data_IF_126006817382
#
_entry.id   IF_126006817382
#
_cell.length_a   1.000
_cell.length_b   1.000
_cell.length_c   1.000
_cell.angle_alpha   90.00
_cell.angle_beta   90.00
_cell.angle_gamma   90.00
#
_symmetry.space_group_name_H-M   'P 1'
#
loop_
_entity.id
_entity.type
_entity.pdbx_description
1 polymer ?
#
# COMPACT_ATOMS: atom_id res chain seq x y z
N UNK A 1 15.97 -6.36 8.28
CA UNK A 1 15.35 -5.63 7.05
C UNK A 1 14.23 -4.47 7.28
N UNK A 2 14.62 -3.83 6.12
CA UNK A 2 13.88 -1.95 6.45
C UNK A 2 13.01 -1.29 6.28
N UNK A 3 11.88 -2.58 6.34
CA UNK A 3 10.03 -2.37 6.32
C UNK A 3 9.94 -3.74 7.31
N UNK A 4 10.69 -4.49 8.26
CA UNK A 4 9.95 -6.14 8.42
C UNK A 4 8.73 -5.42 9.80
N UNK A 5 8.45 -4.29 10.34
CA UNK A 5 7.37 -4.08 11.31
C UNK A 5 5.91 -3.55 10.62
N UNK A 6 6.04 -3.35 9.28
CA UNK A 6 4.76 -3.05 8.37
C UNK A 6 4.74 -4.08 6.91
N UNK A 7 5.61 -4.53 6.30
CA UNK A 7 5.92 -5.61 5.32
C UNK A 7 5.85 -6.84 6.20
N UNK A 8 4.75 -7.99 5.49
CA UNK A 8 4.94 -9.49 6.45
C UNK A 8 5.91 -9.99 5.47
N UNK A 9 5.72 -9.73 4.23
CA UNK A 9 6.44 -10.78 3.63
C UNK A 9 6.49 -10.20 1.96
N UNK A 10 7.15 -10.83 0.71
CA UNK A 10 7.57 -9.92 -0.63
C UNK A 10 6.82 -12.05 -1.47
N UNK A 11 5.92 -12.21 -1.68
CA UNK A 11 5.28 -13.43 -2.42
C UNK A 11 5.30 -13.48 -4.01
N UNK A 12 5.56 -14.28 -4.82
CA UNK A 12 5.35 -14.40 -6.03
C UNK A 12 6.08 -14.73 -6.87
N UNK A 13 5.86 -14.74 -8.44
CA UNK A 13 7.66 -15.03 -8.78
C UNK A 13 7.49 -14.53 -10.95
N UNK A 14 8.59 -14.19 -10.99
CA UNK A 14 8.37 -13.08 -12.49
C UNK A 14 7.81 -11.68 -12.38
N UNK A 15 6.94 -11.23 -13.18
CA UNK A 15 5.93 -10.18 -13.13
C UNK A 15 4.53 -10.42 -12.57
N UNK A 16 4.61 -11.57 -11.64
CA UNK A 16 3.19 -11.92 -10.83
C UNK A 16 3.79 -11.91 -8.87
N UNK A 17 3.79 -10.63 -8.53
CA UNK A 17 4.30 -9.99 -7.07
C UNK A 17 2.95 -9.74 -6.09
N UNK A 18 3.41 -10.01 -4.87
CA UNK A 18 2.83 -9.52 -3.96
C UNK A 18 3.34 -9.00 -3.10
N UNK A 19 3.00 -7.99 -2.23
CA UNK A 19 3.71 -7.21 -1.12
C UNK A 19 2.46 -7.48 0.23
N UNK A 20 2.72 -8.40 1.30
CA UNK A 20 1.91 -8.32 2.38
C UNK A 20 1.78 -7.37 3.62
N UNK A 21 1.16 -7.07 3.94
CA UNK A 21 1.26 -6.05 4.93
C UNK A 21 0.83 -7.06 6.05
N UNK A 22 1.44 -6.37 7.54
CA UNK A 22 0.70 -7.27 8.37
C UNK A 22 -0.30 -6.33 8.95
N UNK A 23 -0.94 -7.15 9.87
CA UNK A 23 -2.52 -6.70 10.46
C UNK A 23 -2.76 -5.56 11.10
N UNK A 24 -3.55 -4.77 10.30
CA UNK A 24 -3.57 -3.64 11.24
C UNK A 24 -5.00 -3.31 12.04
N UNK A 25 -5.69 -4.85 12.33
CA UNK A 25 -6.89 -4.03 12.98
C UNK A 25 -6.54 -3.85 14.51
N UNK A 26 -5.25 -3.84 14.99
CA UNK A 26 -4.70 -3.25 16.61
C UNK A 26 -4.46 -1.57 16.13
N UNK A 27 -4.55 -0.73 15.09
CA UNK A 27 -3.96 0.26 14.81
C UNK A 27 -4.98 1.27 15.51
N UNK A 28 -3.59 2.28 16.10
CA UNK A 28 -4.48 3.47 16.76
C UNK A 28 -5.10 4.41 16.17
N UNK A 29 -4.99 4.77 15.24
CA UNK A 29 -6.08 4.94 13.87
C UNK A 29 -7.31 4.33 13.51
N UNK A 30 -8.58 4.98 13.96
CA UNK A 30 -10.00 4.30 13.48
C UNK A 30 -10.27 4.38 12.33
N UNK A 31 -9.61 4.94 11.49
CA UNK A 31 -9.78 4.85 9.96
C UNK A 31 -9.16 2.80 9.87
N UNK A 32 -7.97 3.74 10.00
CA UNK A 32 -7.13 2.37 9.68
C UNK A 32 -7.62 1.00 10.07
N UNK A 33 -7.67 1.08 11.49
CA UNK A 33 -8.38 -0.53 12.22
C UNK A 33 -9.69 -0.64 11.83
N UNK A 34 -10.69 0.52 11.06
CA UNK A 34 -11.89 -0.21 10.56
C UNK A 34 -11.78 -0.60 9.43
N UNK A 35 -10.96 -0.44 8.13
CA UNK A 35 -10.47 -0.75 7.33
C UNK A 35 -9.96 -1.84 7.20
N UNK A 36 -9.22 -1.96 8.44
CA UNK A 36 -8.73 -3.84 8.59
C UNK A 36 -9.69 -4.49 9.04
N UNK A 37 -10.73 -4.04 10.13
CA UNK A 37 -11.37 -4.96 10.32
C UNK A 37 -12.29 -5.18 9.33
N UNK A 38 -13.09 -4.27 8.35
CA UNK A 38 -13.52 -4.73 7.26
C UNK A 38 -13.43 -5.27 6.49
N UNK A 39 -11.79 -5.67 6.35
CA UNK A 39 -10.82 -6.51 4.86
C UNK A 39 -10.67 -5.13 4.08
N UNK A 40 -10.69 -4.54 4.14
CA UNK A 40 -10.89 -3.37 3.04
C UNK A 40 -9.29 -2.40 2.75
N UNK A 41 -8.35 -2.96 4.02
CA UNK A 41 -7.31 -2.35 3.66
C UNK A 41 -6.23 -1.88 2.32
N UNK A 42 -6.23 -3.11 1.96
CA UNK A 42 -5.72 -2.98 0.58
C UNK A 42 -6.32 -2.02 -0.41
N UNK A 43 -7.72 -1.92 -0.38
CA UNK A 43 -8.45 -0.70 -1.14
C UNK A 43 -7.79 0.36 -0.70
N UNK A 44 -8.03 0.58 0.61
CA UNK A 44 -7.65 2.32 1.30
C UNK A 44 -5.88 2.65 0.98
N UNK A 45 -5.30 1.75 0.36
CA UNK A 45 -3.90 1.46 0.41
C UNK A 45 -3.65 2.03 -1.04
N UNK A 46 -4.52 1.05 -2.01
CA UNK A 46 -4.71 1.80 -3.14
C UNK A 46 -5.05 3.23 -4.12
N UNK A 47 -5.90 3.27 -2.83
CA UNK A 47 -6.96 4.55 -3.18
C UNK A 47 -5.83 5.77 -3.06
N UNK A 48 -5.17 5.61 -1.65
CA UNK A 48 -3.97 6.60 -1.38
C UNK A 48 -2.58 6.73 -2.61
N UNK A 49 -2.34 5.80 -2.94
CA UNK A 49 -1.80 5.24 -3.84
C UNK A 49 -2.04 6.04 -5.53
N UNK A 50 -3.31 5.65 -5.90
CA UNK A 50 -3.40 6.55 -6.71
C UNK A 50 -3.60 7.94 -6.53
N UNK A 51 -4.05 8.38 -5.61
CA UNK A 51 -4.36 9.83 -5.60
C UNK A 51 -3.00 10.89 -5.27
N UNK A 52 -2.08 10.06 -4.63
CA UNK A 52 -1.28 11.10 -3.90
C UNK A 52 0.09 10.55 -5.15
N UNK A 53 0.34 9.73 -5.93
CA UNK A 53 1.43 9.09 -6.23
C UNK A 53 1.29 8.61 -7.77
N UNK A 54 -0.36 8.53 -7.82
CA UNK A 54 -0.79 8.42 -9.41
C UNK A 54 -0.52 6.52 -9.50
N UNK A 55 0.04 5.60 -8.96
CA UNK A 55 -0.09 4.30 -9.08
C UNK A 55 -0.68 3.94 -8.97
N UNK A 56 -1.61 3.03 -10.00
CA UNK A 56 -3.15 2.15 -9.95
C UNK A 56 -2.32 1.02 -9.59
N UNK A 57 -2.67 0.38 -8.66
CA UNK A 57 -2.33 -0.90 -7.76
C UNK A 57 -3.85 -1.44 -7.36
N UNK A 58 -3.94 -2.89 -6.77
CA UNK A 58 -5.07 -3.43 -6.09
C UNK A 58 -4.38 -4.54 -5.50
N UNK A 59 -5.50 -4.54 -4.38
CA UNK A 59 -5.21 -5.78 -3.67
C UNK A 59 -5.45 -7.18 -4.63
N UNK A 60 -5.26 -8.42 -4.03
CA UNK A 60 -5.79 -9.53 -4.35
C UNK A 60 -7.09 -9.66 -3.58
N UNK A 61 -7.60 -10.54 -4.23
CA UNK A 61 -9.09 -10.71 -3.63
C UNK A 61 -9.16 -11.86 -2.76
N UNK A 62 -7.99 -12.72 -2.89
CA UNK A 62 -8.19 -13.79 -1.39
C UNK A 62 -7.09 -13.37 -0.32
N UNK A 63 -6.63 -12.27 0.04
CA UNK A 63 -6.06 -11.73 0.80
C UNK A 63 -5.41 -9.98 0.55
N UNK A 64 -6.85 -9.28 1.11
CA UNK A 64 -6.95 -7.59 1.11
C UNK A 64 -5.97 -7.08 1.75
N UNK A 65 -5.03 -7.57 2.25
CA UNK A 65 -3.93 -7.23 3.19
C UNK A 65 -2.67 -7.37 2.25
N UNK A 66 -2.87 -7.55 1.27
CA UNK A 66 -1.51 -7.65 -0.11
C UNK A 66 -2.10 -7.16 -1.33
N UNK A 67 -0.50 -6.01 -1.66
CA UNK A 67 -1.09 -5.57 -2.82
C UNK A 67 -0.59 -6.40 -4.15
N UNK A 68 -0.70 -6.10 -5.43
CA UNK A 68 -0.56 -7.18 -6.53
C UNK A 68 0.22 -6.63 -7.20
N UNK A 69 1.11 -6.51 -7.84
CA UNK A 69 1.75 -5.97 -9.09
C UNK A 69 2.34 -6.90 -10.00
N UNK A 70 1.21 -7.00 -11.05
CA UNK A 70 1.78 -7.69 -12.66
C UNK A 70 1.47 -6.80 -13.44
N UNK A 71 2.71 -5.98 -14.03
CA UNK A 71 2.91 -4.91 -14.96
C UNK A 71 3.51 -5.75 -16.38
N UNK A 72 3.36 -4.80 -17.32
CA UNK A 72 3.93 -5.58 -18.25
C UNK A 72 5.23 -5.98 -18.60
N UNK A 73 5.61 -5.98 -19.47
CA UNK A 73 7.27 -6.98 -19.48
C UNK A 73 8.33 -5.67 -20.39
N UNK A 74 7.35 -4.49 -20.74
CA UNK A 74 7.82 -3.31 -20.98
C UNK A 74 8.03 -2.51 -19.74
N UNK A 75 7.63 -2.79 -18.17
CA UNK A 75 8.30 -1.61 -17.46
C UNK A 75 9.18 -1.43 -17.51
N UNK A 76 9.81 -0.23 -16.71
CA UNK A 76 11.07 0.46 -17.29
C UNK A 76 11.54 0.95 -15.92
N UNK A 77 13.02 0.89 -15.42
CA UNK A 77 13.53 1.37 -14.09
C UNK A 77 13.03 2.31 -13.65
N UNK A 78 12.63 3.44 -14.84
CA UNK A 78 11.93 4.75 -13.67
C UNK A 78 10.36 4.30 -13.40
N UNK A 79 9.86 3.51 -14.00
CA UNK A 79 8.49 3.23 -13.30
C UNK A 79 8.91 2.23 -12.19
N UNK A 80 9.97 1.51 -11.81
CA UNK A 80 9.94 0.91 -9.96
C UNK A 80 10.42 2.11 -9.47
N UNK A 81 11.08 2.60 -9.97
CA UNK A 81 11.78 3.78 -9.00
C UNK A 81 10.40 4.78 -8.40
N UNK A 82 9.73 5.06 -9.50
CA UNK A 82 8.42 5.40 -8.86
C UNK A 82 7.55 4.96 -8.24
N UNK A 83 7.21 3.56 -8.24
CA UNK A 83 6.61 2.67 -7.64
C UNK A 83 7.50 2.37 -6.07
N UNK A 84 8.60 2.52 -6.14
CA UNK A 84 9.29 2.36 -4.68
C UNK A 84 8.91 3.64 -3.94
N UNK A 85 9.15 4.34 -4.41
CA UNK A 85 9.03 5.87 -4.18
C UNK A 85 7.62 6.14 -3.17
N UNK A 86 6.88 5.71 -4.03
CA UNK A 86 5.01 5.73 -3.51
C UNK A 86 4.92 4.75 -2.32
N UNK A 87 5.43 3.32 -2.38
CA UNK A 87 5.68 2.15 -1.70
C UNK A 87 5.97 2.76 -0.34
N UNK A 88 6.78 3.66 -0.45
CA UNK A 88 8.04 4.20 0.65
C UNK A 88 7.07 5.42 1.48
N UNK A 89 6.39 5.98 0.58
CA UNK A 89 5.44 7.44 1.15
C UNK A 89 4.16 6.13 1.78
N UNK A 90 3.77 5.71 1.35
CA UNK A 90 2.82 4.74 1.89
C UNK A 90 2.74 4.13 3.19
N UNK A 91 4.22 3.42 3.26
CA UNK A 91 4.91 2.23 4.66
C UNK A 91 5.35 3.91 5.65
N UNK A 92 5.72 5.05 5.75
CA UNK A 92 5.53 6.10 6.22
C UNK A 92 4.23 6.50 7.20
N UNK A 93 3.47 6.66 6.39
CA UNK A 93 2.20 7.08 6.43
C UNK A 93 1.14 6.17 7.08
N UNK A 94 1.64 5.07 6.98
CA UNK A 94 0.80 3.86 7.99
C UNK A 94 1.77 3.50 9.52
N UNK A 95 2.57 3.79 9.38
CA UNK A 95 3.78 3.92 10.37
C UNK A 95 3.65 4.85 11.29
N UNK A 96 3.21 6.50 11.37
CA UNK A 96 2.43 7.28 11.70
C UNK A 96 1.11 7.16 11.91
N UNK A 97 0.38 5.77 11.50
CA UNK A 97 -0.72 5.87 11.86
C UNK A 97 -1.88 6.93 11.12
N UNK A 98 -1.50 7.59 10.32
CA UNK A 98 -2.19 8.17 9.75
C UNK A 98 -3.66 8.04 8.85
N UNK A 99 -4.51 7.76 9.45
CA UNK A 99 -5.88 7.31 8.50
C UNK A 99 -6.44 8.48 7.37
N UNK A 100 -6.19 9.25 7.98
CA UNK A 100 -6.76 11.02 7.22
C UNK A 100 -5.89 11.28 6.14
N UNK A 101 -4.60 10.67 5.90
CA UNK A 101 -3.57 10.68 5.13
C UNK A 101 -4.19 9.75 4.39
N UNK A 102 -4.46 8.36 4.68
CA UNK A 102 -4.64 7.02 3.45
C UNK A 102 -6.11 7.42 3.18
N UNK A 103 -7.09 8.44 3.75
CA UNK A 103 -8.60 8.34 3.17
C UNK A 103 -8.38 9.29 2.21
N UNK A 104 -8.13 10.71 2.47
CA UNK A 104 -8.32 11.75 1.91
C UNK A 104 -6.94 11.94 0.83
N UNK A 105 -5.93 11.78 1.17
CA UNK A 105 -4.58 11.80 0.40
C UNK A 105 -4.56 13.27 1.08
N UNK A 106 -3.13 13.25 1.71
CA UNK A 106 -2.82 14.46 2.75
C UNK A 106 -3.22 15.97 1.97
N UNK A 107 -3.32 16.81 2.67
CA UNK A 107 -3.99 18.50 2.21
C UNK A 107 -2.93 18.84 1.17
N UNK A 108 -3.62 19.07 0.24
CA UNK A 108 -2.18 19.39 -0.64
C UNK A 108 -2.35 20.91 -0.31
N UNK A 109 -1.21 21.32 0.50
CA UNK A 109 -0.69 22.57 0.29
C UNK A 109 -0.41 23.33 -0.69
N UNK A 110 -1.99 24.49 -1.00
CA UNK A 110 -1.23 24.99 -2.52
C UNK A 110 0.17 25.78 -2.95
#
# INVERSE_FOLDING_TARGET
KEFGDIVADVRGRGLMLGLEFHDQSGSTSEIIREQAGAGLLGYLFSGYLLRVHSLRIFPTASATNTLRFEPSVYLTDEEIARTEAGLRGLIVVLREQDGETLLHGGATAE
#
